data_IF_889110861700
#
_entry.id   IF_889110861700
#
_cell.length_a   1.000
_cell.length_b   1.000
_cell.length_c   1.000
_cell.angle_alpha   90.00
_cell.angle_beta   90.00
_cell.angle_gamma   90.00
#
_symmetry.space_group_name_H-M   'P 1'
#
loop_
_entity.id
_entity.type
_entity.pdbx_description
1 polymer ?
#
# COMPACT_ATOMS: atom_id res chain seq x y z
N UNK A 1 -14.59 -17.50 21.18
CA UNK A 1 -15.43 -16.25 21.14
C UNK A 1 -15.81 -15.56 19.61
N UNK A 2 -16.97 -16.01 19.16
CA UNK A 2 -16.97 -15.62 18.11
C UNK A 2 -16.51 -13.80 17.30
N UNK A 3 -16.19 -13.75 16.05
CA UNK A 3 -15.56 -12.57 15.96
C UNK A 3 -17.05 -11.37 16.34
N UNK A 4 -18.17 -11.98 16.02
CA UNK A 4 -19.63 -11.68 15.76
C UNK A 4 -19.98 -11.06 16.97
N UNK A 5 -19.68 -11.89 17.89
CA UNK A 5 -19.90 -11.57 19.35
C UNK A 5 -19.16 -9.96 20.13
N UNK A 6 -17.84 -10.69 19.83
CA UNK A 6 -16.83 -9.10 20.19
C UNK A 6 -17.49 -7.94 19.09
N UNK A 7 -17.50 -8.48 17.95
CA UNK A 7 -18.13 -6.78 17.47
C UNK A 7 -19.55 -6.31 18.10
N UNK A 8 -20.51 -6.81 18.47
CA UNK A 8 -21.96 -6.78 18.96
C UNK A 8 -21.73 -5.48 20.16
N UNK A 9 -20.56 -6.07 21.21
CA UNK A 9 -20.10 -6.06 22.13
C UNK A 9 -19.68 -4.60 22.20
N UNK A 10 -18.66 -4.74 21.05
CA UNK A 10 -17.91 -3.39 20.87
C UNK A 10 -19.15 -1.72 20.27
N UNK A 11 -19.85 -2.35 19.04
CA UNK A 11 -21.06 -1.29 18.93
C UNK A 11 -21.64 -0.94 20.22
N UNK A 12 -21.72 -1.89 20.63
CA UNK A 12 -23.05 -1.99 22.31
C UNK A 12 -21.64 -0.98 23.13
N UNK A 13 -20.90 -0.57 22.97
CA UNK A 13 -20.16 -0.17 24.56
C UNK A 13 -19.29 1.37 23.09
N UNK A 14 -19.33 1.98 21.82
CA UNK A 14 -19.00 2.81 21.67
C UNK A 14 -19.96 3.77 20.59
N UNK A 15 -21.52 3.08 20.40
CA UNK A 15 -22.14 3.58 19.40
C UNK A 15 -21.70 3.72 17.57
N UNK A 16 -20.71 2.92 17.39
CA UNK A 16 -19.91 3.75 16.13
C UNK A 16 -20.52 2.18 15.64
N UNK A 17 -21.29 2.26 14.52
CA UNK A 17 -21.04 1.11 13.27
C UNK A 17 -20.06 1.18 12.26
N UNK A 18 -19.47 0.43 12.76
CA UNK A 18 -18.36 -0.02 11.33
C UNK A 18 -18.09 -1.09 11.03
N UNK A 19 -19.06 -1.60 10.58
CA UNK A 19 -19.29 -3.16 10.56
C UNK A 19 -18.98 -3.51 9.08
N UNK A 20 -17.98 -3.69 8.38
CA UNK A 20 -17.55 -3.86 7.40
C UNK A 20 -17.99 -5.06 6.56
N UNK A 21 -18.45 -5.58 8.05
CA UNK A 21 -18.87 -7.40 7.31
C UNK A 21 -20.73 -6.93 7.09
N UNK A 22 -21.66 -6.40 7.50
CA UNK A 22 -22.94 -6.06 7.11
C UNK A 22 -22.92 -5.17 5.78
N UNK A 23 -21.75 -4.88 5.44
CA UNK A 23 -21.96 -4.00 3.95
C UNK A 23 -22.24 -4.82 2.77
N UNK A 24 -23.20 -4.83 1.96
CA UNK A 24 -23.32 -5.15 0.97
C UNK A 24 -22.30 -5.26 -0.12
N UNK A 25 -21.58 -6.04 -1.14
CA UNK A 25 -20.57 -6.10 -2.10
C UNK A 25 -20.51 -4.78 -2.87
N UNK A 26 -21.82 -3.99 -2.98
CA UNK A 26 -21.36 -2.68 -3.82
C UNK A 26 -21.19 -2.07 -3.01
N UNK A 27 -21.24 -1.77 -1.96
CA UNK A 27 -20.56 -0.77 -0.73
C UNK A 27 -19.15 -0.91 -0.75
N UNK A 28 -18.83 -2.51 -0.30
CA UNK A 28 -17.45 -2.54 -0.51
C UNK A 28 -17.04 -2.62 -0.94
N UNK A 29 -16.75 -2.96 -2.78
CA UNK A 29 -16.07 -2.23 -3.83
C UNK A 29 -16.10 -0.67 -4.24
N UNK A 30 -16.83 0.44 -3.27
CA UNK A 30 -16.66 1.81 -3.06
C UNK A 30 -15.75 1.69 -2.16
N UNK A 31 -14.97 1.14 -1.37
CA UNK A 31 -13.89 1.73 -0.13
C UNK A 31 -12.78 0.63 -0.11
N UNK A 32 -12.67 -0.88 -1.22
CA UNK A 32 -11.84 -1.40 -1.07
C UNK A 32 -11.59 -1.26 -2.67
N UNK A 33 -10.17 -1.05 -3.10
CA UNK A 33 -9.40 -0.47 -4.27
C UNK A 33 -9.00 -1.67 -5.08
N UNK A 34 -10.03 -2.92 -4.53
CA UNK A 34 -9.55 -4.50 -5.33
C UNK A 34 -10.04 -4.02 -7.48
N UNK A 35 -11.46 -3.04 -7.01
CA UNK A 35 -12.20 -3.69 -8.39
C UNK A 35 -11.68 -1.84 -9.06
N UNK A 36 -10.72 -1.40 -8.18
CA UNK A 36 -10.27 0.21 -9.27
C UNK A 36 -9.32 -0.01 -10.25
N UNK A 37 -9.30 0.88 -10.96
CA UNK A 37 -8.55 1.41 -11.81
C UNK A 37 -6.61 1.91 -11.40
N UNK A 38 -5.37 1.00 -11.87
CA UNK A 38 -4.61 2.21 -10.32
C UNK A 38 -3.63 2.77 -11.79
N UNK A 39 -4.28 2.74 -13.45
CA UNK A 39 -3.53 4.01 -13.85
C UNK A 39 -3.40 5.28 -13.57
N UNK A 40 -2.16 5.35 -13.60
CA UNK A 40 -1.81 6.94 -12.94
C UNK A 40 -1.29 6.59 -11.55
N UNK A 41 -1.13 6.12 -10.79
CA UNK A 41 -0.75 5.30 -9.24
C UNK A 41 1.08 5.76 -9.20
N UNK A 42 1.25 5.93 -8.43
CA UNK A 42 3.04 6.40 -8.39
C UNK A 42 3.36 5.12 -8.13
N UNK A 43 4.64 4.94 -8.18
CA UNK A 43 5.61 3.86 -8.10
C UNK A 43 5.41 2.74 -6.57
N UNK A 44 5.01 2.01 -6.30
CA UNK A 44 4.75 1.43 -4.98
C UNK A 44 5.82 0.50 -4.53
N UNK A 45 6.36 0.16 -3.22
CA UNK A 45 7.06 -0.54 -2.33
C UNK A 45 6.18 -1.37 -1.51
N UNK A 46 5.91 -2.21 -1.58
CA UNK A 46 4.90 -3.21 -0.81
C UNK A 46 6.16 -4.20 0.04
N UNK A 47 5.34 -4.56 1.04
CA UNK A 47 6.44 -5.55 2.07
C UNK A 47 4.86 -6.37 2.65
N UNK A 48 4.88 -7.77 2.59
CA UNK A 48 4.38 -8.55 2.95
C UNK A 48 5.03 -9.73 3.35
N UNK A 49 4.29 -10.56 4.64
CA UNK A 49 5.00 -12.04 5.32
C UNK A 49 4.41 -12.75 4.63
N UNK A 50 5.05 -14.11 4.04
CA UNK A 50 4.76 -15.00 3.26
C UNK A 50 3.76 -15.95 4.32
N UNK A 51 4.16 -16.06 5.63
CA UNK A 51 2.71 -16.31 6.33
C UNK A 51 1.98 -15.80 7.34
N UNK A 52 0.98 -15.07 6.65
CA UNK A 52 -0.15 -14.31 6.33
C UNK A 52 -0.90 -14.48 5.81
N UNK A 53 -2.49 -14.35 6.63
CA UNK A 53 -3.92 -14.83 5.57
C UNK A 53 -3.93 -13.50 4.40
N UNK A 54 -3.23 -12.76 4.61
CA UNK A 54 -3.56 -11.52 3.30
C UNK A 54 -2.50 -11.68 1.87
N UNK A 55 -1.98 -12.64 1.99
CA UNK A 55 -0.39 -12.60 1.36
C UNK A 55 -0.76 -12.91 -0.13
N UNK A 56 -2.50 -13.79 -0.66
CA UNK A 56 -2.41 -13.96 -1.69
C UNK A 56 -3.30 -12.82 -2.57
N UNK A 57 -3.91 -12.11 -1.54
CA UNK A 57 -4.84 -10.86 -1.95
C UNK A 57 -3.81 -9.81 -2.57
N UNK A 58 -2.49 -9.62 -2.04
CA UNK A 58 -1.43 -8.57 -1.64
C UNK A 58 -0.64 -8.81 -2.53
N UNK A 59 -0.41 -10.63 -3.67
CA UNK A 59 0.16 -10.35 -5.35
C UNK A 59 -0.64 -10.74 -6.10
N UNK A 60 -1.93 -10.48 -5.84
CA UNK A 60 -2.82 -10.53 -7.00
C UNK A 60 -3.03 -8.89 -7.25
N UNK A 61 -3.26 -7.99 -6.42
CA UNK A 61 -3.13 -6.78 -5.98
C UNK A 61 -1.72 -6.17 -6.95
N UNK A 62 -0.98 -6.61 -6.29
CA UNK A 62 0.36 -6.16 -7.14
C UNK A 62 0.76 -6.46 -8.16
N UNK A 63 -0.04 -7.32 -8.96
CA UNK A 63 0.35 -8.04 -10.67
C UNK A 63 -0.88 -7.24 -11.31
N UNK A 64 -2.18 -6.94 -10.65
CA UNK A 64 -2.97 -6.20 -10.89
C UNK A 64 -2.37 -4.51 -11.50
N UNK A 65 -1.59 -3.92 -10.49
CA UNK A 65 -1.00 -3.19 -10.29
C UNK A 65 -0.13 -2.47 -11.43
N UNK A 66 0.61 -3.90 -11.60
CA UNK A 66 1.63 -3.95 -12.71
C UNK A 66 0.65 -3.97 -14.15
N UNK A 67 0.05 -4.60 -14.51
CA UNK A 67 -0.62 -4.69 -15.55
C UNK A 67 -1.32 -3.46 -15.99
N UNK A 68 -1.52 -2.29 -15.11
CA UNK A 68 -1.53 -0.77 -15.50
C UNK A 68 -0.38 -0.30 -15.63
N UNK A 69 0.51 -0.51 -16.00
CA UNK A 69 1.73 0.29 -16.10
C UNK A 69 2.56 0.68 -14.61
N UNK A 70 2.03 0.55 -13.49
CA UNK A 70 2.19 1.03 -12.41
C UNK A 70 3.88 0.12 -12.00
N UNK A 71 5.04 1.13 -11.70
CA UNK A 71 5.95 0.06 -10.94
C UNK A 71 5.83 -0.61 -9.42
N UNK A 72 5.61 -1.26 -9.07
CA UNK A 72 5.43 -2.34 -7.98
C UNK A 72 6.29 -2.86 -7.51
N UNK A 73 7.05 -2.66 -6.27
CA UNK A 73 8.30 -3.91 -6.07
C UNK A 73 7.27 -4.50 -4.80
N UNK A 74 6.90 -5.81 -5.34
CA UNK A 74 6.82 -7.11 -3.34
C UNK A 74 7.79 -7.40 -3.41
N UNK A 75 8.17 -7.05 -1.75
CA UNK A 75 9.24 -7.44 -1.02
C UNK A 75 8.77 -8.43 -0.32
N UNK A 76 8.70 -10.21 -0.35
CA UNK A 76 8.11 -10.49 0.45
C UNK A 76 8.96 -11.33 1.15
N UNK A 77 8.88 -11.77 2.25
CA UNK A 77 9.39 -11.83 3.82
C UNK A 77 9.04 -13.20 4.21
N UNK A 78 9.98 -14.34 4.37
CA UNK A 78 9.94 -15.75 3.82
C UNK A 78 9.65 -16.26 5.09
N UNK A 79 8.39 -16.86 5.41
CA UNK A 79 8.13 -17.09 6.69
C UNK A 79 7.52 -16.18 7.96
N UNK A 80 7.42 -15.01 7.33
CA UNK A 80 7.69 -13.76 8.35
C UNK A 80 5.98 -13.22 8.38
N UNK A 81 5.51 -13.24 9.47
CA UNK A 81 4.34 -12.44 9.74
C UNK A 81 3.42 -11.46 9.45
N UNK A 82 1.92 -11.04 9.41
CA UNK A 82 1.52 -9.70 9.04
C UNK A 82 2.84 -8.40 9.61
N UNK A 83 3.14 -7.65 8.83
CA UNK A 83 3.25 -6.25 9.12
C UNK A 83 4.43 -6.33 10.02
N UNK A 84 5.37 -7.40 9.68
CA UNK A 84 6.75 -7.83 10.07
C UNK A 84 8.05 -7.16 9.83
N UNK A 85 7.49 -5.75 8.83
CA UNK A 85 8.82 -4.68 8.61
C UNK A 85 8.73 -3.82 10.16
N UNK A 86 7.47 -4.06 11.11
CA UNK A 86 7.33 -3.05 11.90
C UNK A 86 8.07 -3.20 13.13
N UNK A 87 8.45 -4.39 13.29
CA UNK A 87 9.55 -5.04 14.37
C UNK A 87 10.81 -5.42 14.85
N UNK A 88 11.78 -4.21 14.14
CA UNK A 88 12.90 -3.85 13.93
C UNK A 88 13.41 -4.15 15.62
N UNK A 89 13.42 -3.58 16.37
CA UNK A 89 13.80 -3.87 17.44
C UNK A 89 13.83 -5.47 17.87
N UNK A 90 13.33 -6.15 17.08
CA UNK A 90 12.97 -7.83 17.76
C UNK A 90 13.61 -8.73 16.47
N UNK A 91 13.51 -8.39 15.21
CA UNK A 91 13.88 -9.02 13.57
C UNK A 91 14.81 -7.98 13.46
N UNK A 92 16.04 -8.94 12.74
CA UNK A 92 16.72 -8.71 11.93
C UNK A 92 16.30 -8.36 10.69
N UNK A 93 15.33 -9.31 10.20
CA UNK A 93 14.50 -9.44 8.89
C UNK A 93 14.08 -7.98 8.77
N UNK A 94 13.01 -7.58 9.74
CA UNK A 94 12.49 -6.24 10.09
C UNK A 94 13.27 -4.61 9.85
N UNK A 95 14.49 -5.08 10.65
CA UNK A 95 15.99 -3.78 10.21
C UNK A 95 16.01 -4.05 8.77
N UNK A 96 16.17 -4.85 8.10
CA UNK A 96 17.11 -5.11 6.79
C UNK A 96 15.72 -4.33 5.62
N UNK A 97 14.29 -5.05 6.20
CA UNK A 97 13.59 -4.77 5.27
C UNK A 97 13.20 -2.86 5.38
N UNK A 98 13.43 -2.48 6.20
CA UNK A 98 13.31 -0.77 6.95
C UNK A 98 14.29 -0.03 5.88
N UNK A 99 15.96 -0.80 6.52
CA UNK A 99 16.62 -0.18 5.39
C UNK A 99 16.35 -0.44 3.91
N UNK A 100 15.97 -1.35 3.29
CA UNK A 100 15.41 -1.26 1.75
C UNK A 100 14.30 0.14 1.60
N UNK A 101 13.39 0.01 2.60
CA UNK A 101 12.22 0.99 2.51
C UNK A 101 13.01 2.43 2.15
N UNK A 102 13.86 2.72 3.62
CA UNK A 102 14.83 3.96 3.78
C UNK A 102 15.40 4.46 2.68
N UNK A 103 16.13 3.68 1.48
CA UNK A 103 16.78 3.46 0.52
C UNK A 103 15.84 3.80 -0.64
N UNK A 104 14.87 2.90 -0.89
CA UNK A 104 14.01 2.96 -2.12
C UNK A 104 13.19 4.45 -1.53
N UNK A 105 12.53 4.83 -0.75
CA UNK A 105 11.88 6.11 -0.40
C UNK A 105 12.87 7.48 -0.58
N UNK A 106 14.22 7.76 0.22
CA UNK A 106 15.07 8.68 -1.12
C UNK A 106 15.24 8.72 -2.58
N UNK A 107 15.32 7.57 -3.13
CA UNK A 107 15.30 7.51 -4.46
C UNK A 107 13.89 7.97 -5.15
N UNK A 108 13.21 7.43 -4.38
CA UNK A 108 11.72 8.06 -5.04
C UNK A 108 11.37 9.95 -5.12
N UNK A 109 12.06 9.86 -3.75
CA UNK A 109 12.13 11.39 -3.33
C UNK A 109 13.03 12.33 -4.40
N UNK A 110 14.34 11.83 -4.69
CA UNK A 110 15.27 12.26 -5.27
C UNK A 110 14.83 12.44 -7.22
N UNK A 111 13.90 11.12 -7.78
CA UNK A 111 13.29 11.55 -9.19
C UNK A 111 12.73 12.57 -9.22
N UNK A 112 11.29 12.26 -8.29
CA UNK A 112 10.32 13.56 -7.94
C UNK A 112 10.86 14.54 -8.33
N UNK A 113 12.09 15.38 -7.01
CA UNK A 113 12.31 16.40 -6.87
C UNK A 113 13.47 16.53 -8.55
N UNK A 114 13.81 15.83 -9.15
CA UNK A 114 14.62 15.91 -10.68
C UNK A 114 13.42 16.54 -11.81
N UNK A 115 12.30 15.52 -11.54
CA UNK A 115 11.54 15.94 -12.21
C UNK A 115 10.46 17.18 -12.23
N UNK A 116 10.31 17.66 -11.38
CA UNK A 116 10.25 19.10 -10.77
C UNK A 116 11.07 20.18 -11.17
N UNK A 117 12.19 20.04 -11.27
CA UNK A 117 13.32 20.72 -11.92
C UNK A 117 13.43 21.21 -13.38
N UNK A 118 13.26 20.05 -13.79
CA UNK A 118 13.06 19.88 -15.48
C UNK A 118 12.08 20.37 -15.76
N UNK A 119 11.05 20.28 -15.15
CA UNK A 119 9.39 21.34 -15.74
C UNK A 119 9.96 22.89 -15.50
N UNK A 120 10.82 23.18 -14.32
CA UNK A 120 11.12 24.63 -14.12
C UNK A 120 12.06 25.11 -15.50
N UNK A 121 12.10 24.65 -15.56
CA UNK A 121 14.03 24.86 -17.13
C UNK A 121 13.01 24.71 -18.14
N UNK A 122 12.33 24.69 -18.71
CA UNK A 122 11.33 25.04 -19.88
C UNK A 122 11.37 26.41 -20.00
N UNK A 123 12.38 27.03 -20.15
CA UNK A 123 11.88 28.25 -20.98
C UNK A 123 10.46 28.74 -22.11
N UNK A 124 9.60 29.46 -21.34
CA UNK A 124 8.34 30.12 -22.59
C UNK A 124 9.27 30.33 -23.59
N UNK A 125 9.05 30.15 -24.28
CA UNK A 125 9.38 30.66 -25.69
C UNK A 125 8.88 32.71 -26.15
N UNK A 126 9.59 33.18 -26.14
CA UNK A 126 8.78 34.46 -26.24
C UNK A 126 8.60 34.97 -27.16
N UNK A 127 8.27 34.01 -28.12
CA UNK A 127 7.97 34.06 -30.32
C UNK A 127 6.43 33.36 -29.73
N UNK A 128 5.90 33.07 -28.88
CA UNK A 128 4.35 32.89 -28.85
C UNK A 128 3.73 33.40 -28.20
N UNK A 129 3.84 35.05 -27.80
CA UNK A 129 2.96 36.15 -27.73
C UNK A 129 2.49 37.38 -28.63
#
# INVERSE_FOLDING_TARGET
>A
LSFKLAYNLRKLATGKDRNWFEMTNEELSKISPKDDSFEGFPPLYITAGTNEISIDAIRDMSEKMRSTGVEVILDEGEGLMHTYALFDLWSPESRYVQEKIHQWTREQLLIGMQSMSKLNTVTINPECI
#
